data_IF_823413519169
#
_entry.id   IF_823413519169
#
_cell.length_a   1.000
_cell.length_b   1.000
_cell.length_c   1.000
_cell.angle_alpha   90.00
_cell.angle_beta   90.00
_cell.angle_gamma   90.00
#
_symmetry.space_group_name_H-M   'P 1'
#
loop_
_entity.id
_entity.type
_entity.pdbx_description
1 polymer ?
#
# COMPACT_ATOMS: atom_id res chain seq x y z
N UNK A 1 -15.03 -0.79 -20.48
CA UNK A 1 -14.36 -1.76 -19.74
C UNK A 1 -13.87 -2.57 -20.26
N UNK A 2 -12.47 -2.67 -20.36
CA UNK A 2 -11.48 -3.43 -21.27
C UNK A 2 -11.22 -4.99 -21.06
N UNK A 3 -12.36 -5.43 -20.06
CA UNK A 3 -12.14 -6.32 -19.51
C UNK A 3 -10.89 -7.22 -18.41
N UNK A 4 -10.32 -6.07 -18.15
CA UNK A 4 -9.05 -5.95 -17.11
C UNK A 4 -10.06 -6.25 -15.96
N UNK A 5 -9.43 -7.12 -14.69
CA UNK A 5 -9.31 -7.75 -13.47
C UNK A 5 -8.44 -6.73 -12.60
N UNK A 6 -8.97 -5.66 -12.00
CA UNK A 6 -7.71 -5.26 -11.12
C UNK A 6 -7.88 -5.89 -8.89
N UNK A 7 -7.11 -6.80 -9.18
CA UNK A 7 -7.43 -7.46 -7.73
C UNK A 7 -5.92 -7.82 -6.71
N UNK A 8 -5.46 -6.99 -6.84
CA UNK A 8 -4.09 -6.76 -5.69
C UNK A 8 -4.93 -7.11 -4.31
N UNK A 9 -5.31 -6.57 -3.79
CA UNK A 9 -6.21 -6.26 -2.41
C UNK A 9 -6.70 -7.97 -2.17
N UNK A 10 -7.69 -8.84 -3.27
CA UNK A 10 -8.02 -10.16 -3.55
C UNK A 10 -7.08 -10.73 -2.94
N UNK A 11 -5.68 -10.53 -3.92
CA UNK A 11 -5.04 -12.02 -4.02
C UNK A 11 -4.24 -11.27 -2.77
N UNK A 12 -3.95 -10.11 -1.80
CA UNK A 12 -3.09 -10.12 -0.64
C UNK A 12 -3.82 -10.82 0.56
N UNK A 13 -5.15 -10.55 0.87
CA UNK A 13 -6.23 -11.35 1.48
C UNK A 13 -5.74 -12.52 1.34
N UNK A 14 -6.45 -13.53 0.06
CA UNK A 14 -6.07 -14.52 0.04
C UNK A 14 -4.90 -15.33 0.22
N UNK A 15 -3.93 -14.63 0.24
CA UNK A 15 -2.52 -15.28 0.16
C UNK A 15 -2.48 -15.33 1.87
N UNK A 16 -2.64 -14.48 2.52
CA UNK A 16 -2.73 -14.14 4.09
C UNK A 16 -3.48 -15.57 4.36
N UNK A 17 -4.81 -15.71 4.23
CA UNK A 17 -5.52 -16.59 4.57
C UNK A 17 -5.23 -18.40 4.34
N UNK A 18 -4.68 -18.47 3.37
CA UNK A 18 -3.42 -19.91 2.73
C UNK A 18 -2.52 -19.88 3.80
N UNK A 19 -1.81 -18.57 4.32
CA UNK A 19 -0.42 -18.70 5.01
C UNK A 19 -1.32 -19.25 6.44
N UNK A 20 -2.30 -18.72 6.88
CA UNK A 20 -2.85 -19.31 7.54
C UNK A 20 -3.51 -20.44 8.13
N UNK A 21 -4.30 -20.73 7.30
CA UNK A 21 -5.13 -22.10 6.80
C UNK A 21 -4.89 -23.57 6.83
N UNK A 22 -3.68 -22.97 5.67
CA UNK A 22 -2.92 -23.96 4.96
C UNK A 22 -1.59 -24.64 5.48
N UNK A 23 -0.77 -23.60 5.80
CA UNK A 23 0.85 -23.25 6.02
C UNK A 23 0.92 -23.17 7.17
N UNK A 24 -0.29 -22.72 8.29
CA UNK A 24 0.00 -22.74 10.15
C UNK A 24 0.55 -21.46 10.64
N UNK A 25 0.88 -20.26 9.83
CA UNK A 25 0.89 -19.23 10.34
C UNK A 25 0.03 -18.63 11.31
N UNK A 26 0.73 -18.35 12.91
CA UNK A 26 -0.12 -17.85 14.35
C UNK A 26 -0.69 -19.61 14.68
N UNK A 27 -0.32 -20.89 13.99
CA UNK A 27 -0.71 -22.14 14.51
C UNK A 27 -0.29 -22.72 16.03
N UNK A 28 1.39 -22.17 16.02
CA UNK A 28 2.35 -22.84 16.88
C UNK A 28 2.18 -21.42 18.57
N UNK A 29 2.98 -22.06 19.96
CA UNK A 29 2.62 -21.64 20.73
C UNK A 29 3.90 -20.57 20.68
N UNK A 30 3.66 -19.68 20.99
CA UNK A 30 4.38 -17.73 20.99
C UNK A 30 4.31 -17.22 19.78
N UNK A 31 4.49 -15.68 19.91
CA UNK A 31 4.16 -14.55 18.89
C UNK A 31 4.91 -14.88 17.65
N UNK A 32 4.41 -15.47 16.40
CA UNK A 32 5.16 -14.52 15.46
C UNK A 32 5.59 -13.49 14.95
N UNK A 33 6.16 -13.18 14.11
CA UNK A 33 6.47 -11.92 13.15
C UNK A 33 6.36 -12.18 11.73
N UNK A 34 5.50 -11.31 11.37
CA UNK A 34 5.32 -11.06 9.82
C UNK A 34 5.55 -9.70 9.71
N UNK A 35 6.55 -9.45 8.58
CA UNK A 35 7.05 -8.33 8.00
C UNK A 35 6.64 -8.28 6.62
N UNK A 36 5.04 -7.76 6.41
CA UNK A 36 4.52 -6.90 5.57
C UNK A 36 5.34 -6.03 4.97
N UNK A 37 5.51 -6.41 3.31
CA UNK A 37 6.69 -5.31 2.68
C UNK A 37 6.31 -5.51 0.93
N UNK A 38 7.41 -4.54 0.40
CA UNK A 38 6.76 -4.43 -0.85
C UNK A 38 8.64 -3.35 -1.03
N UNK A 39 8.93 -3.17 -2.85
CA UNK A 39 9.22 -2.44 -3.26
C UNK A 39 8.85 -1.68 -4.50
N UNK A 40 8.52 -0.39 -4.49
CA UNK A 40 8.20 0.64 -5.88
C UNK A 40 6.52 0.27 -5.75
N UNK A 41 5.94 -0.07 -6.42
CA UNK A 41 4.68 -0.56 -6.47
C UNK A 41 4.26 -1.43 -5.45
N UNK A 42 4.87 -2.32 -5.22
CA UNK A 42 4.36 -3.60 -4.25
C UNK A 42 4.77 -2.52 -2.95
N UNK A 43 5.65 -2.05 -2.61
CA UNK A 43 5.56 -1.25 -1.33
C UNK A 43 4.20 -0.13 -0.94
N UNK A 44 3.81 0.73 -2.34
CA UNK A 44 2.77 1.39 -2.25
C UNK A 44 1.28 0.33 -1.93
N UNK A 45 1.69 -0.64 -2.42
CA UNK A 45 0.43 -1.98 -2.29
C UNK A 45 0.54 -2.29 -0.55
N UNK A 46 1.58 -2.96 -0.30
CA UNK A 46 2.05 -2.90 1.21
C UNK A 46 1.51 -1.78 2.21
N UNK A 47 1.94 -0.53 2.22
CA UNK A 47 1.12 0.65 2.70
C UNK A 47 -0.31 0.29 2.77
N UNK A 48 -0.64 0.27 1.58
CA UNK A 48 -2.05 0.48 1.43
C UNK A 48 -2.86 -0.47 1.97
N UNK A 49 -2.51 -1.47 1.97
CA UNK A 49 -2.85 -2.84 3.11
C UNK A 49 -2.34 -3.56 4.77
N UNK A 50 -1.65 -2.64 4.77
CA UNK A 50 -0.75 -2.92 5.94
C UNK A 50 -1.95 -2.53 7.64
N UNK A 51 -2.60 -1.85 7.52
CA UNK A 51 -3.33 -1.61 8.67
C UNK A 51 -4.78 -2.38 8.82
N UNK A 52 -4.74 -3.14 7.61
CA UNK A 52 -5.67 -4.37 7.25
C UNK A 52 -5.72 -5.54 7.27
N UNK A 53 -3.84 -6.21 7.53
CA UNK A 53 -3.37 -7.00 7.72
C UNK A 53 -4.19 -7.89 8.86
N UNK A 54 -4.12 -7.44 9.84
CA UNK A 54 -4.73 -8.15 11.14
C UNK A 54 -5.57 -8.60 10.92
N UNK A 55 -7.10 -8.08 10.24
CA UNK A 55 -8.27 -8.33 10.34
C UNK A 55 -8.30 -9.45 9.14
N UNK A 56 -7.03 -9.50 7.98
CA UNK A 56 -7.10 -11.04 7.14
C UNK A 56 -6.40 -12.01 7.43
N UNK A 57 -5.92 -11.49 8.79
CA UNK A 57 -5.05 -12.98 9.78
C UNK A 57 -6.35 -13.76 10.18
N UNK A 58 -7.55 -12.76 10.48
CA UNK A 58 -8.55 -13.17 11.43
C UNK A 58 -7.86 -13.51 12.68
N UNK A 59 -9.09 -13.41 13.53
CA UNK A 59 -9.68 -13.53 15.37
C UNK A 59 -8.00 -14.50 15.97
N UNK A 60 -8.42 -15.66 15.18
CA UNK A 60 -7.20 -16.19 16.11
C UNK A 60 -5.77 -16.36 15.55
N UNK A 61 -5.71 -16.18 14.32
CA UNK A 61 -3.87 -15.80 13.81
C UNK A 61 -2.97 -14.22 14.81
N UNK A 62 -3.70 -13.40 14.33
CA UNK A 62 -3.62 -12.08 14.36
C UNK A 62 -3.57 -11.92 16.52
N UNK A 63 -4.42 -12.54 17.01
CA UNK A 63 -3.79 -12.93 18.46
C UNK A 63 -2.38 -13.28 18.83
N UNK A 64 -1.71 -13.49 17.42
CA UNK A 64 -0.28 -14.91 17.94
C UNK A 64 0.49 -13.73 16.67
N UNK A 65 0.19 -13.02 15.97
CA UNK A 65 1.29 -12.84 14.98
C UNK A 65 1.28 -10.95 15.51
N UNK A 66 2.41 -10.85 15.17
CA UNK A 66 2.87 -9.15 15.26
C UNK A 66 2.88 -9.00 13.80
N UNK A 67 2.33 -7.95 13.24
CA UNK A 67 2.70 -7.52 12.27
C UNK A 67 3.29 -6.01 12.00
N UNK A 68 4.72 -6.08 11.24
CA UNK A 68 5.15 -4.70 11.24
C UNK A 68 5.31 -4.45 9.61
N UNK A 69 5.40 -3.59 9.05
CA UNK A 69 5.90 -3.15 7.64
C UNK A 69 7.27 -2.90 7.00
N UNK A 70 7.38 -3.26 6.05
CA UNK A 70 8.79 -3.13 5.29
C UNK A 70 8.56 -2.05 3.96
N UNK A 71 8.83 -0.98 4.04
CA UNK A 71 8.29 0.38 2.86
C UNK A 71 9.20 0.27 2.12
N UNK A 72 9.95 -0.08 1.17
CA UNK A 72 11.04 0.34 0.07
C UNK A 72 10.36 1.30 -0.86
N UNK A 73 10.88 2.45 -0.80
CA UNK A 73 10.61 3.29 -2.26
C UNK A 73 9.07 3.60 -2.68
N UNK A 74 8.30 3.82 -0.99
CA UNK A 74 7.37 4.19 -1.35
C UNK A 74 6.71 5.68 -1.44
N UNK A 75 7.63 6.62 -1.10
CA UNK A 75 7.69 7.59 -1.22
C UNK A 75 7.47 8.05 -2.49
N UNK A 76 7.01 8.18 -3.26
CA UNK A 76 6.42 8.74 -4.33
C UNK A 76 5.92 10.63 -4.27
N UNK A 77 6.43 11.10 -4.74
CA UNK A 77 6.15 12.57 -3.72
C UNK A 77 5.16 13.37 -5.54
N UNK A 78 4.19 13.79 -4.81
CA UNK A 78 3.08 14.90 -6.18
C UNK A 78 3.96 15.94 -6.50
N UNK A 79 4.69 15.97 -6.98
CA UNK A 79 5.20 17.13 -7.35
C UNK A 79 5.21 17.11 -9.27
N UNK A 80 5.51 18.39 -10.07
CA UNK A 80 5.06 18.72 -11.64
C UNK A 80 6.27 17.84 -12.26
N UNK A 81 6.02 17.27 -13.28
CA UNK A 81 7.08 16.42 -13.81
C UNK A 81 8.49 17.95 -14.61
N UNK A 82 9.34 17.77 -14.81
CA UNK A 82 10.24 17.96 -15.23
C UNK A 82 10.12 18.65 -16.83
N UNK A 83 10.58 19.41 -17.22
CA UNK A 83 10.35 19.81 -18.53
C UNK A 83 11.06 19.06 -19.55
N UNK A 84 9.91 18.69 -20.32
CA UNK A 84 10.14 17.30 -21.21
C UNK A 84 10.38 15.55 -21.02
N UNK A 85 9.94 15.67 -19.59
CA UNK A 85 9.20 14.69 -19.51
C UNK A 85 8.09 13.88 -20.04
N UNK A 86 8.21 12.58 -20.07
CA UNK A 86 6.80 11.57 -21.14
C UNK A 86 5.74 11.72 -19.67
N UNK A 87 6.47 11.59 -18.23
CA UNK A 87 5.44 11.65 -17.54
C UNK A 87 4.37 12.35 -17.34
N UNK A 88 2.60 12.20 -17.00
CA UNK A 88 2.12 13.22 -16.94
C UNK A 88 2.04 13.84 -15.37
N UNK A 89 2.60 13.33 -14.55
CA UNK A 89 1.94 13.57 -13.30
C UNK A 89 1.12 12.65 -12.69
N UNK A 90 1.25 12.45 -11.03
CA UNK A 90 1.06 11.61 -9.91
C UNK A 90 -0.70 12.33 -9.76
N UNK A 91 -1.09 13.68 -10.46
CA UNK A 91 -2.38 14.30 -9.80
C UNK A 91 -3.00 14.01 -11.08
N UNK A 92 -2.66 13.60 -12.34
CA UNK A 92 -3.58 13.02 -13.08
C UNK A 92 -3.43 11.91 -13.26
N UNK A 93 -2.22 11.05 -12.99
CA UNK A 93 -2.48 9.58 -12.96
C UNK A 93 -3.24 9.11 -12.22
N UNK A 94 -3.15 9.45 -11.00
CA UNK A 94 -3.50 8.91 -9.42
C UNK A 94 -4.86 8.32 -9.30
N UNK A 95 -5.91 9.62 -9.66
CA UNK A 95 -7.36 9.95 -9.56
C UNK A 95 -7.49 8.77 -10.60
N UNK A 96 -7.03 8.20 -12.28
CA UNK A 96 -7.49 7.08 -13.15
C UNK A 96 -7.39 5.99 -12.19
N UNK A 97 -6.12 5.98 -11.85
CA UNK A 97 -5.97 4.55 -10.99
C UNK A 97 -7.03 4.25 -10.09
N UNK A 98 -6.82 5.40 -9.24
CA UNK A 98 -8.24 5.59 -8.22
C UNK A 98 -9.43 4.83 -8.60
N UNK A 99 -9.96 5.68 -9.77
CA UNK A 99 -10.80 5.41 -10.44
C UNK A 99 -11.86 4.14 -11.43
N UNK A 100 -10.65 3.50 -11.76
CA UNK A 100 -10.72 2.17 -12.19
C UNK A 100 -10.48 0.69 -11.66
N UNK A 101 -9.78 1.07 -10.42
CA UNK A 101 -9.17 -0.36 -9.77
C UNK A 101 -9.78 -0.81 -8.73
N UNK A 102 -10.94 0.25 -8.65
CA UNK A 102 -11.50 -0.40 -7.56
C UNK A 102 -10.77 -0.59 -6.11
N UNK A 103 -10.34 0.65 -5.76
CA UNK A 103 -9.33 0.63 -4.79
C UNK A 103 -10.34 0.85 -3.29
N UNK A 104 -9.91 0.13 -2.25
CA UNK A 104 -10.66 -0.04 -1.01
C UNK A 104 -10.06 0.34 0.16
N UNK A 105 -9.02 -0.11 0.02
CA UNK A 105 -8.18 0.00 1.64
C UNK A 105 -7.19 1.43 1.21
N UNK A 106 -8.10 2.56 1.60
CA UNK A 106 -7.76 3.86 1.02
C UNK A 106 -7.87 4.40 2.83
N UNK A 107 -7.99 3.81 3.91
CA UNK A 107 -8.26 4.30 5.12
C UNK A 107 -9.05 5.43 5.97
N UNK A 108 -9.64 5.30 6.65
CA UNK A 108 -10.73 5.86 6.97
C UNK A 108 -10.43 7.46 7.21
N UNK A 109 -9.11 7.45 8.45
CA UNK A 109 -8.50 8.79 8.50
C UNK A 109 -7.90 9.69 7.68
N UNK A 110 -7.31 9.00 6.59
CA UNK A 110 -6.40 9.61 5.30
C UNK A 110 -7.50 9.82 4.60
N UNK A 111 -9.04 9.07 4.12
CA UNK A 111 -10.22 9.61 3.69
C UNK A 111 -10.73 10.86 4.16
N UNK A 112 -10.97 10.93 4.98
CA UNK A 112 -11.80 11.94 5.95
C UNK A 112 -10.84 13.62 5.71
N UNK A 113 -9.67 13.14 5.67
CA UNK A 113 -8.49 14.22 5.11
C UNK A 113 -8.39 14.83 4.45
N UNK A 114 -9.07 14.65 2.58
CA UNK A 114 -9.45 14.84 1.71
C UNK A 114 -10.86 14.86 1.30
N UNK A 115 -11.42 15.71 0.12
CA UNK A 115 -12.40 15.95 -0.63
C UNK A 115 -12.76 14.46 -1.37
N UNK A 116 -14.34 14.19 -2.08
CA UNK A 116 -14.50 12.83 -2.06
C UNK A 116 -13.59 12.85 -3.25
N UNK A 117 -13.11 14.13 -4.59
CA UNK A 117 -12.38 14.36 -5.38
C UNK A 117 -11.38 13.91 -5.77
N UNK A 118 -10.34 13.84 -4.22
CA UNK A 118 -8.98 14.15 -3.79
C UNK A 118 -8.65 12.66 -2.71
N UNK A 119 -9.58 11.62 -2.82
CA UNK A 119 -9.39 10.54 -1.58
C UNK A 119 -8.30 9.94 -2.71
N UNK A 120 -8.22 9.91 -3.85
CA UNK A 120 -6.79 9.05 -4.98
C UNK A 120 -5.42 9.51 -3.73
N UNK A 121 -5.71 10.86 -3.58
CA UNK A 121 -4.09 10.89 -2.15
C UNK A 121 -3.68 9.92 -1.47
N UNK A 122 -4.91 9.23 -1.15
CA UNK A 122 -4.34 7.67 0.10
C UNK A 122 -4.02 6.85 -0.48
N UNK A 123 -4.01 6.74 -1.60
CA UNK A 123 -2.93 5.54 -2.48
C UNK A 123 -1.46 5.93 -2.79
N UNK A 124 -1.17 7.18 -2.26
CA UNK A 124 0.52 7.51 -2.23
C UNK A 124 0.58 7.79 -1.22
N UNK A 125 2.07 7.35 -0.77
CA UNK A 125 3.19 7.51 0.26
C UNK A 125 3.06 8.82 0.87
N UNK A 126 3.58 9.81 -0.37
CA UNK A 126 3.42 11.20 0.34
C UNK A 126 2.17 11.81 1.14
N UNK A 127 1.42 10.86 1.12
CA UNK A 127 0.37 11.45 1.80
C UNK A 127 -0.45 10.40 3.09
N UNK A 128 -0.55 9.49 2.79
CA UNK A 128 -1.04 8.03 3.37
C UNK A 128 -0.41 7.89 4.09
N UNK A 129 1.50 7.90 4.41
CA UNK A 129 2.32 7.39 5.30
C UNK A 129 1.58 7.84 6.59
N UNK A 130 1.21 9.31 6.72
CA UNK A 130 1.62 9.76 7.90
C UNK A 130 -0.39 9.51 8.63
N UNK A 131 -1.07 8.77 7.80
CA UNK A 131 -2.58 7.84 8.47
C UNK A 131 -1.93 6.54 8.40
N UNK A 132 -0.76 5.90 8.01
CA UNK A 132 -0.64 4.59 9.03
C UNK A 132 -0.50 4.34 9.98
N UNK A 133 -1.01 3.45 10.54
CA UNK A 133 -0.86 2.85 12.26
C UNK A 133 -0.41 2.04 12.71
N UNK A 134 0.09 1.02 11.37
CA UNK A 134 1.06 -0.51 12.18
C UNK A 134 2.54 -0.04 11.54
N UNK A 135 3.35 0.01 13.10
CA UNK A 135 4.56 0.32 12.96
C UNK A 135 5.31 -0.39 11.30
N UNK A 136 6.59 0.48 10.70
CA UNK A 136 7.04 0.31 9.68
C UNK A 136 8.25 0.86 9.68
N UNK A 137 9.81 0.19 9.01
CA UNK A 137 10.21 0.62 8.56
C UNK A 137 9.94 1.20 7.02
N UNK A 138 10.79 2.17 6.75
CA UNK A 138 10.43 3.19 5.44
C UNK A 138 12.04 3.05 4.97
N UNK A 139 11.92 2.55 4.07
CA UNK A 139 13.72 3.14 3.13
C UNK A 139 13.16 3.53 1.93
N UNK A 140 14.04 4.61 1.77
CA UNK A 140 13.42 5.81 1.30
C UNK A 140 14.91 6.34 -0.40
N UNK A 141 15.30 5.98 -1.29
CA UNK A 141 16.25 7.12 -1.83
C UNK A 141 15.97 8.68 -1.95
N UNK A 142 16.30 9.82 -1.55
CA UNK A 142 15.91 10.67 -1.82
C UNK A 142 16.51 10.87 -3.37
N UNK A 143 17.53 10.17 -4.01
CA UNK A 143 17.42 10.22 -5.65
C UNK A 143 16.96 9.01 -6.21
N UNK A 144 15.57 8.58 -5.91
CA UNK A 144 15.06 7.57 -6.36
C UNK A 144 14.83 7.38 -8.03
N UNK A 145 15.31 6.57 -8.75
CA UNK A 145 15.51 6.32 -9.95
C UNK A 145 14.29 7.00 -10.88
N UNK A 146 13.46 6.21 -10.58
CA UNK A 146 11.95 6.37 -10.86
C UNK A 146 11.74 8.03 -10.23
N UNK A 147 11.43 8.30 -9.46
CA UNK A 147 11.39 9.89 -9.41
C UNK A 147 11.72 10.64 -9.61
N UNK A 148 13.48 10.34 -10.30
CA UNK A 148 14.30 11.40 -10.70
C UNK A 148 13.89 11.31 -12.41
N UNK A 149 13.48 10.31 -12.87
CA UNK A 149 13.01 10.00 -14.66
C UNK A 149 11.79 10.35 -14.49
N UNK A 150 11.00 10.85 -13.77
CA UNK A 150 9.93 10.96 -13.96
C UNK A 150 9.40 12.29 -13.63
N UNK A 151 9.86 12.82 -12.57
CA UNK A 151 9.28 13.69 -12.04
C UNK A 151 10.53 15.39 -11.39
N UNK A 152 11.91 14.51 -10.75
CA UNK A 152 12.49 15.69 -11.02
C UNK A 152 13.43 16.02 -12.32
#
# INVERSE_FOLDING_TARGET
>A
KFGYQFRGARVVRAVIQDLVQQRGLGSTPGRSLVIFGGQSAGSRGAMAHLDYVPEMLGSGASARVDVVGFLDSTLWIDMLPHQGSSFIGFAETCPRVHGYANVSHLGEECQAAFTHGDQWKCIMGHYRLAFTRTPYLLVASQYDSFAVSANV
#
